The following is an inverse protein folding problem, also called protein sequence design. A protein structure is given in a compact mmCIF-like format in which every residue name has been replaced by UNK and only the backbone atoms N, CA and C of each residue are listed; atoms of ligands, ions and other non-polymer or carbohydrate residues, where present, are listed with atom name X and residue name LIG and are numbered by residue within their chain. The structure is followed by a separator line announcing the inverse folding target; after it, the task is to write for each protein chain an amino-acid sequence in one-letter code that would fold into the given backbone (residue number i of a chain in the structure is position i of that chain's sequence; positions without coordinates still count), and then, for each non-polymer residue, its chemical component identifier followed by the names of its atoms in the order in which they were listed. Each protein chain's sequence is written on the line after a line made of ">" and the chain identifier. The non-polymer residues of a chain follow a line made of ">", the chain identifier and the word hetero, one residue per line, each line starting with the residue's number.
data_IF_084644855998
#
_entry.id   IF_084644855998
#
_cell.length_a   1.000
_cell.length_b   1.000
_cell.length_c   1.000
_cell.angle_alpha   90.00
_cell.angle_beta   90.00
_cell.angle_gamma   90.00
#
_symmetry.space_group_name_H-M   'P 1'
#
loop_
_entity.id
_entity.type
_entity.pdbx_description
1 polymer ?
#
# COMPACT_ATOMS: atom_id res chain seq x y z
N UNK A 1 3.09 -18.64 -2.43
CA UNK A 1 3.94 -18.29 -3.27
C UNK A 1 3.22 -17.13 -4.00
N UNK A 2 2.22 -16.96 -4.35
CA UNK A 2 1.75 -15.80 -5.22
C UNK A 2 2.16 -14.58 -4.32
N UNK A 3 1.35 -14.50 -3.15
CA UNK A 3 1.85 -12.97 -2.11
C UNK A 3 3.41 -12.58 -2.00
N UNK A 4 4.38 -13.47 -2.65
CA UNK A 4 5.78 -13.20 -3.10
C UNK A 4 6.16 -12.59 -4.77
N UNK A 5 5.29 -13.14 -5.60
CA UNK A 5 5.40 -12.50 -7.23
C UNK A 5 4.59 -11.35 -7.31
N UNK A 6 3.11 -10.50 -6.49
CA UNK A 6 3.07 -9.19 -6.89
C UNK A 6 4.29 -8.18 -6.03
N UNK A 7 4.57 -8.68 -4.99
CA UNK A 7 5.45 -7.76 -4.22
C UNK A 7 7.19 -7.16 -4.40
N UNK A 8 7.40 -8.27 -5.26
CA UNK A 8 9.00 -8.08 -5.72
C UNK A 8 8.79 -7.27 -6.78
N UNK A 9 7.65 -7.17 -7.40
CA UNK A 9 7.59 -5.97 -8.16
C UNK A 9 7.79 -4.71 -8.20
N UNK A 10 7.56 -4.19 -7.27
CA UNK A 10 8.27 -2.62 -6.60
C UNK A 10 9.40 -2.50 -6.07
N UNK A 11 10.59 -1.41 -6.98
CA UNK A 11 12.04 -1.43 -6.62
C UNK A 11 11.88 -0.57 -5.95
N UNK A 12 10.76 -0.13 -4.75
CA UNK A 12 11.13 1.13 -4.15
C UNK A 12 10.48 1.22 -2.60
N UNK A 13 9.62 -0.30 -2.42
CA UNK A 13 9.29 -0.80 -1.04
C UNK A 13 10.09 -1.92 -0.79
N UNK A 14 10.15 -1.76 0.76
CA UNK A 14 10.62 -3.13 1.52
C UNK A 14 9.35 -4.37 0.65
N UNK A 15 10.05 -5.51 0.96
CA UNK A 15 8.59 -6.49 0.44
C UNK A 15 7.40 -6.80 1.65
N UNK A 16 6.45 -6.83 1.39
CA UNK A 16 5.22 -7.19 2.30
C UNK A 16 5.65 -8.42 2.70
N UNK A 17 5.69 -8.78 4.37
CA UNK A 17 5.80 -9.97 4.68
C UNK A 17 4.66 -10.24 5.31
N UNK A 18 4.37 -11.90 5.09
CA UNK A 18 3.16 -12.34 5.73
C UNK A 18 3.47 -12.56 7.36
N UNK A 19 2.09 -11.58 7.65
CA UNK A 19 1.91 -11.93 9.02
C UNK A 19 0.61 -12.44 9.93
N UNK A 20 1.13 -13.65 10.13
CA UNK A 20 0.05 -14.84 10.94
C UNK A 20 -1.22 -14.01 11.76
N UNK A 21 -0.91 -13.09 12.26
CA UNK A 21 -1.59 -12.21 13.53
C UNK A 21 -2.59 -11.54 12.28
N UNK A 22 -2.48 -10.85 11.39
CA UNK A 22 -3.32 -10.22 10.42
C UNK A 22 -4.44 -10.76 10.19
N UNK A 23 -3.52 -12.37 9.23
CA UNK A 23 -4.29 -13.60 8.69
C UNK A 23 -5.99 -13.90 10.04
N UNK A 24 -5.56 -13.95 11.29
CA UNK A 24 -6.32 -14.46 12.37
C UNK A 24 -7.52 -13.48 12.35
N UNK A 25 -6.75 -12.16 12.46
CA UNK A 25 -8.11 -11.04 12.34
C UNK A 25 -9.08 -11.45 10.84
N UNK A 26 -8.10 -11.40 10.03
CA UNK A 26 -9.17 -11.25 8.40
C UNK A 26 -9.87 -12.53 8.37
N UNK A 27 -9.66 -13.86 9.24
CA UNK A 27 -10.33 -14.78 9.42
C UNK A 27 -11.80 -14.56 10.39
N UNK A 28 -11.39 -13.88 11.17
CA UNK A 28 -12.41 -14.10 12.17
C UNK A 28 -13.84 -12.62 11.83
N UNK A 29 -12.89 -12.15 11.31
CA UNK A 29 -14.08 -10.96 10.27
C UNK A 29 -14.72 -11.52 9.06
N UNK A 30 -13.73 -12.00 8.04
CA UNK A 30 -14.78 -12.88 7.04
C UNK A 30 -15.74 -14.09 7.60
N UNK A 31 -15.23 -14.59 8.29
CA UNK A 31 -16.49 -15.37 9.39
C UNK A 31 -17.84 -14.51 9.47
N UNK A 32 -17.67 -13.75 9.69
CA UNK A 32 -19.19 -12.94 9.83
C UNK A 32 -20.01 -12.59 8.93
N UNK A 33 -19.72 -12.62 7.61
CA UNK A 33 -20.50 -12.45 6.26
C UNK A 33 -21.40 -11.03 6.31
N UNK A 34 -20.29 -10.42 6.68
CA UNK A 34 -20.52 -8.57 6.54
C UNK A 34 -19.83 -8.43 5.62
N UNK A 35 -20.61 -7.30 4.55
CA UNK A 35 -20.34 -6.38 3.27
C UNK A 35 -20.31 -5.02 3.97
N UNK A 36 -18.84 -5.04 4.90
CA UNK A 36 -18.90 -3.70 5.33
C UNK A 36 -17.12 -3.90 6.21
N UNK A 37 -16.30 -2.92 6.06
CA UNK A 37 -14.96 -2.43 6.49
C UNK A 37 -15.07 -3.33 8.21
N UNK A 38 -14.02 -3.60 8.59
CA UNK A 38 -14.10 -3.89 9.66
C UNK A 38 -14.21 -2.97 11.00
N UNK A 39 -14.94 -2.54 11.95
CA UNK A 39 -14.61 -0.90 12.39
C UNK A 39 -14.06 -1.00 13.26
N UNK A 40 -13.15 -2.30 13.88
CA UNK A 40 -12.61 -2.49 15.01
C UNK A 40 -10.75 -1.69 14.22
N UNK A 41 -10.63 -1.92 12.99
CA UNK A 41 -9.26 -1.80 12.88
C UNK A 41 -9.16 -0.24 13.27
N UNK A 42 -8.01 -0.53 14.03
CA UNK A 42 -7.11 0.77 14.52
C UNK A 42 -5.93 1.41 12.82
N UNK A 43 -4.70 1.14 13.29
CA UNK A 43 -3.91 1.33 12.43
C UNK A 43 -3.80 0.19 11.68
N UNK A 44 -4.53 -0.39 11.00
CA UNK A 44 -4.67 -1.45 9.89
C UNK A 44 -5.62 -1.30 9.32
N UNK A 45 -5.00 -1.60 7.62
CA UNK A 45 -5.73 -1.02 6.57
C UNK A 45 -6.45 -2.71 6.60
N UNK A 46 -7.59 -1.83 5.38
CA UNK A 46 -8.26 -3.67 4.75
C UNK A 46 -8.75 -2.95 2.97
N UNK A 47 -8.39 -4.50 2.36
CA UNK A 47 -8.98 -4.31 1.30
C UNK A 47 -10.43 -5.92 1.28
N UNK A 48 -11.02 -5.29 0.93
CA UNK A 48 -12.08 -6.93 0.87
C UNK A 48 -12.62 -6.87 -1.02
N UNK A 49 -12.90 -8.40 -0.71
CA UNK A 49 -13.74 -9.04 -2.32
C UNK A 49 -14.85 -10.07 -1.98
N UNK A 50 -15.92 -9.45 -2.47
CA UNK A 50 -17.34 -10.67 -2.59
C UNK A 50 -17.47 -10.76 -4.04
N UNK A 51 -17.02 -12.19 -4.40
CA UNK A 51 -17.63 -12.59 -5.13
C UNK A 51 -18.36 -14.08 -5.62
N UNK A 52 -19.43 -14.16 -6.35
CA UNK A 52 -19.76 -15.35 -6.87
C UNK A 52 -19.04 -16.49 -7.25
N UNK A 53 -19.16 -17.87 -6.80
CA UNK A 53 -18.33 -18.82 -7.22
C UNK A 53 -16.96 -18.84 -6.45
N UNK A 54 -16.08 -20.18 -7.32
CA UNK A 54 -14.91 -20.27 -6.64
C UNK A 54 -13.77 -19.12 -6.63
N UNK A 55 -13.22 -18.70 -5.40
CA UNK A 55 -11.65 -17.56 -5.45
C UNK A 55 -10.93 -17.95 -6.43
N UNK A 56 -10.88 -16.67 -7.19
CA UNK A 56 -9.56 -16.73 -7.87
C UNK A 56 -8.43 -15.69 -6.80
N UNK A 57 -7.93 -16.29 -6.87
CA UNK A 57 -6.83 -14.77 -5.85
C UNK A 57 -6.23 -14.23 -7.12
N UNK A 58 -5.46 -14.67 -7.92
CA UNK A 58 -4.97 -13.55 -8.98
C UNK A 58 -5.92 -13.13 -9.39
N UNK A 59 -6.74 -13.40 -10.08
CA UNK A 59 -8.03 -12.67 -10.21
C UNK A 59 -8.68 -11.27 -9.34
N UNK A 60 -8.47 -11.86 -8.07
CA UNK A 60 -8.68 -10.45 -7.21
C UNK A 60 -8.08 -9.38 -7.04
N UNK A 61 -6.38 -10.04 -7.02
CA UNK A 61 -4.97 -9.18 -6.96
C UNK A 61 -4.91 -7.93 -7.90
N UNK A 62 -5.31 -9.10 -9.14
CA UNK A 62 -5.14 -8.29 -10.40
C UNK A 62 -6.31 -6.88 -10.47
N UNK A 63 -7.69 -7.38 -10.25
CA UNK A 63 -8.69 -6.28 -10.04
C UNK A 63 -8.36 -5.15 -8.77
N UNK A 64 -7.92 -5.40 -7.85
CA UNK A 64 -7.55 -4.29 -6.76
C UNK A 64 -6.31 -3.40 -7.84
N UNK A 65 -5.22 -4.32 -8.08
CA UNK A 65 -3.94 -4.02 -8.89
C UNK A 65 -4.55 -2.89 -9.82
N UNK A 66 -5.24 -3.18 -10.71
CA UNK A 66 -6.25 -2.78 -11.95
C UNK A 66 -6.62 -1.10 -11.78
N UNK A 67 -6.72 -1.16 -10.68
CA UNK A 67 -7.02 0.69 -9.67
C UNK A 67 -6.68 1.21 -10.42
N UNK A 68 -5.03 1.13 -10.13
CA UNK A 68 -4.10 2.34 -10.61
C UNK A 68 -4.30 3.30 -12.56
N UNK A 69 -5.13 2.29 -12.81
CA UNK A 69 -5.45 2.84 -14.12
C UNK A 69 -6.07 3.89 -14.26
N UNK A 70 -7.06 4.78 -12.71
CA UNK A 70 -7.59 5.33 -12.66
C UNK A 70 -7.07 6.52 -11.92
N UNK A 71 -6.36 6.05 -11.28
CA UNK A 71 -5.56 6.71 -9.80
C UNK A 71 -4.48 8.31 -10.57
N UNK A 72 -4.70 8.89 -10.23
CA UNK A 72 -3.86 10.47 -10.94
C UNK A 72 -2.63 10.57 -9.81
N UNK A 73 -1.55 9.88 -10.13
CA UNK A 73 -0.20 10.11 -9.52
C UNK A 73 0.49 11.52 -9.35
N UNK A 74 0.08 12.39 -10.07
CA UNK A 74 0.29 13.77 -10.02
C UNK A 74 0.19 14.63 -9.02
N UNK A 75 -0.93 14.30 -8.51
CA UNK A 75 -2.40 14.63 -7.70
C UNK A 75 -2.62 13.95 -6.49
N UNK A 76 -1.93 12.89 -6.82
CA UNK A 76 -2.61 11.71 -5.57
C UNK A 76 -3.88 11.57 -5.64
N UNK A 77 -4.87 11.79 -6.80
CA UNK A 77 -6.17 11.70 -6.76
C UNK A 77 -6.75 10.80 -7.05
N UNK A 78 -7.99 10.21 -7.46
CA UNK A 78 -8.86 9.24 -7.50
C UNK A 78 -10.32 10.38 -7.78
N UNK A 79 -10.95 9.86 -9.28
CA UNK A 79 -12.24 10.31 -9.06
C UNK A 79 -13.44 10.06 -8.57
N UNK A 80 -14.34 10.44 -8.32
CA UNK A 80 -15.08 10.24 -7.19
C UNK A 80 -16.32 8.65 -7.87
N UNK A 81 -16.08 8.70 -8.98
CA UNK A 81 -17.13 7.36 -9.24
C UNK A 81 -15.75 6.43 -9.38
N UNK A 82 -14.45 6.55 -9.05
CA UNK A 82 -13.90 5.20 -9.30
C UNK A 82 -13.52 5.09 -7.32
N UNK A 83 -13.03 3.65 -8.12
CA UNK A 83 -12.00 2.82 -6.64
C UNK A 83 -10.51 3.05 -7.00
N UNK A 84 -10.03 3.41 -6.09
CA UNK A 84 -8.28 3.50 -5.89
C UNK A 84 -8.09 2.68 -4.57
N UNK A 85 -8.60 3.10 -4.24
CA UNK A 85 -8.37 2.42 -2.17
C UNK A 85 -7.87 1.32 -2.14
N UNK A 86 -7.98 0.04 -3.44
CA UNK A 86 -7.32 -1.02 -3.29
C UNK A 86 -6.04 -1.38 -3.56
N UNK A 87 -5.92 -0.18 -4.68
CA UNK A 87 -4.21 0.20 -5.45
C UNK A 87 -3.60 0.72 -4.35
N UNK A 88 -3.89 1.42 -3.59
CA UNK A 88 -2.83 2.52 -2.83
C UNK A 88 -2.82 1.84 -1.76
N UNK A 89 -3.18 1.23 -1.35
CA UNK A 89 -3.07 -0.03 0.14
C UNK A 89 -2.05 -1.35 -0.20
N UNK A 90 -2.48 -1.87 -1.66
CA UNK A 90 -1.29 -2.24 -1.96
C UNK A 90 -0.36 -2.31 -2.23
N UNK A 91 0.06 -0.88 -2.90
CA UNK A 91 1.66 -0.50 -2.86
C UNK A 91 1.87 0.85 -1.91
N UNK A 92 1.60 0.77 -0.71
CA UNK A 92 1.42 1.85 0.55
C UNK A 92 2.75 1.43 0.47
N UNK A 93 3.43 2.48 0.81
CA UNK A 93 5.05 2.38 0.84
C UNK A 93 5.88 1.82 2.74
N UNK A 94 4.25 2.69 3.22
CA UNK A 94 5.01 2.07 4.67
C UNK A 94 4.58 0.93 5.18
N UNK A 95 3.56 0.33 4.59
CA UNK A 95 2.78 -0.80 4.64
C UNK A 95 3.83 -2.00 4.52
N UNK A 96 4.35 -2.85 5.22
CA UNK A 96 5.61 -4.14 5.21
C UNK A 96 4.64 -5.28 5.80
N UNK A 97 3.52 -5.59 6.13
CA UNK A 97 2.56 -6.56 6.95
C UNK A 97 1.39 -6.96 6.22
N UNK A 98 1.38 -8.42 5.74
CA UNK A 98 -0.26 -8.33 4.81
C UNK A 98 -0.57 -10.03 5.24
N UNK A 99 -1.51 -9.79 6.07
CA UNK A 99 -2.43 -11.25 6.17
C UNK A 99 -3.88 -11.07 6.10
N UNK A 100 -4.56 -12.56 5.24
CA UNK A 100 -5.75 -12.34 4.41
C UNK A 100 -6.09 -13.44 4.70
N UNK A 101 -7.79 -14.10 4.95
CA UNK A 101 -8.36 -15.21 5.28
C UNK A 101 -9.43 -15.03 3.73
N UNK A 102 -10.34 -16.13 3.42
CA UNK A 102 -11.48 -15.85 2.38
C UNK A 102 -12.53 -17.04 3.70
N UNK A 103 -13.73 -16.64 3.51
CA UNK A 103 -14.96 -17.46 3.94
C UNK A 103 -15.95 -17.82 3.14
N UNK A 104 -16.60 -18.74 2.90
CA UNK A 104 -17.40 -19.09 1.80
C UNK A 104 -18.59 -18.43 2.95
N UNK A 105 -19.68 -17.62 2.21
CA UNK A 105 -20.77 -17.24 2.85
C UNK A 105 -22.23 -17.76 2.46
N UNK A 106 -22.85 -18.29 2.99
CA UNK A 106 -24.00 -18.69 2.95
C UNK A 106 -25.31 -17.69 2.12
N UNK A 107 -24.97 -16.62 2.84
CA UNK A 107 -25.35 -15.42 2.89
C UNK A 107 -24.94 -14.32 3.01
N UNK A 108 -24.88 -13.23 2.68
CA UNK A 108 -23.98 -11.82 3.07
C UNK A 108 -24.67 -11.00 3.85
N UNK A 109 -24.37 -10.26 4.46
CA UNK A 109 -25.33 -9.15 5.28
C UNK A 109 -24.96 -7.38 4.34
N UNK A 110 -25.87 -7.14 4.20
CA UNK A 110 -25.78 -5.69 3.14
C UNK A 110 -25.70 -6.00 2.05
N UNK A 111 -25.64 -7.45 1.34
CA UNK A 111 -25.71 -7.29 -0.12
C UNK A 111 -26.54 -8.70 -0.50
N UNK A 112 -27.78 -8.20 -1.22
CA UNK A 112 -29.01 -9.41 -1.48
C UNK A 112 -27.90 -11.01 -2.40
N UNK A 113 -27.17 -11.02 -1.77
CA UNK A 113 -26.32 -12.55 -2.81
C UNK A 113 -25.93 -13.29 -1.96
N UNK A 114 -26.20 -14.50 -2.72
CA UNK A 114 -25.99 -16.21 -1.57
C UNK A 114 -24.77 -16.69 -2.06
N UNK A 115 -24.27 -17.86 -1.27
CA UNK A 115 -23.13 -18.29 -1.66
C UNK A 115 -21.71 -18.25 -2.03
N UNK A 116 -21.50 -16.90 -1.89
CA UNK A 116 -20.32 -16.10 -2.08
C UNK A 116 -18.96 -16.17 -1.05
N UNK A 117 -17.90 -16.08 -2.39
CA UNK A 117 -16.63 -15.95 -1.38
C UNK A 117 -16.53 -14.54 -1.09
N UNK A 118 -16.07 -14.54 0.28
CA UNK A 118 -15.61 -13.09 0.86
C UNK A 118 -14.29 -13.44 1.24
N UNK A 119 -13.55 -12.57 0.77
CA UNK A 119 -11.92 -12.38 1.21
C UNK A 119 -11.48 -10.79 1.75
N UNK A 120 -10.74 -11.13 2.91
CA UNK A 120 -10.52 -10.18 3.54
C UNK A 120 -9.46 -9.91 3.53
N UNK A 121 -8.36 -8.66 3.62
CA UNK A 121 -7.44 -8.77 3.42
C UNK A 121 -6.55 -7.52 4.50
N UNK A 122 -5.91 -7.77 5.34
CA UNK A 122 -5.03 -7.02 6.33
C UNK A 122 -3.50 -6.12 6.26
N UNK A 123 -4.00 -5.25 6.39
CA UNK A 123 -2.36 -4.40 6.24
C UNK A 123 -1.84 -3.61 7.11
N UNK A 124 -0.09 -3.72 7.74
CA UNK A 124 -0.10 -2.77 8.50
C UNK A 124 1.27 -2.05 8.48
N UNK A 125 1.60 -0.75 8.63
CA UNK A 125 -0.06 -0.04 8.89
C UNK A 125 -0.16 -0.23 8.00
N UNK A 126 -1.89 0.15 8.07
CA UNK A 126 -2.71 1.31 7.01
C UNK A 126 -2.44 1.98 6.26
N UNK A 127 -2.76 2.25 4.92
CA UNK A 127 -2.33 3.70 4.06
C UNK A 127 -3.46 4.89 4.87
N UNK A 128 -2.69 5.88 4.54
CA UNK A 128 -3.93 7.38 4.74
C UNK A 128 -4.62 7.74 3.65
N UNK A 129 -5.37 8.33 4.22
CA UNK A 129 -6.53 9.09 3.34
C UNK A 129 -6.16 9.44 2.55
N UNK A 130 -6.34 9.52 1.29
CA UNK A 130 -5.81 9.91 0.29
C UNK A 130 -5.72 11.90 -0.17
N UNK A 131 -7.27 12.27 0.89
CA UNK A 131 -7.38 13.55 1.25
C UNK A 131 -5.86 13.95 2.06
N UNK A 132 -5.56 13.18 3.39
CA UNK A 132 -4.28 13.22 4.16
C UNK A 132 -2.98 12.99 3.68
N UNK A 133 -2.71 12.82 2.22
CA UNK A 133 -1.73 12.25 1.54
C UNK A 133 -1.06 13.88 0.25
N UNK A 134 -2.79 14.21 0.45
CA UNK A 134 -2.27 15.55 -0.31
C UNK A 134 -1.75 16.69 0.38
N UNK A 135 -1.77 16.30 2.09
CA UNK A 135 -1.51 17.04 2.77
C UNK A 135 0.09 16.95 3.32
N UNK A 136 0.64 16.03 2.81
CA UNK A 136 1.74 14.92 3.24
C UNK A 136 2.66 15.19 1.83
N UNK A 137 3.62 16.27 1.36
CA UNK A 137 4.65 16.09 0.51
C UNK A 137 5.15 14.90 0.29
N UNK A 138 4.80 14.27 -0.89
CA UNK A 138 5.74 13.51 -1.81
C UNK A 138 6.94 12.71 -1.71
N UNK A 139 8.02 14.46 -1.53
CA UNK A 139 9.19 14.24 -0.68
C UNK A 139 9.37 13.64 0.34
N UNK A 140 8.24 13.68 1.78
CA UNK A 140 8.75 13.09 2.51
C UNK A 140 9.21 11.56 2.73
N UNK A 141 7.95 10.89 1.83
CA UNK A 141 8.27 9.28 1.36
C UNK A 141 9.77 9.09 1.25
N UNK A 142 10.53 9.85 0.21
CA UNK A 142 11.71 9.98 -0.39
C UNK A 142 12.79 10.01 1.18
N UNK A 143 12.49 11.23 1.93
CA UNK A 143 13.34 11.73 2.53
C UNK A 143 12.97 11.07 3.57
N UNK A 144 12.60 10.18 4.12
CA UNK A 144 12.69 8.94 5.30
C UNK A 144 13.62 7.98 4.86
N UNK A 145 13.83 7.63 4.03
CA UNK A 145 15.36 7.00 3.84
C UNK A 145 16.41 7.67 4.13
N UNK A 146 16.85 8.92 3.87
CA UNK A 146 17.75 10.00 4.21
C UNK A 146 17.71 10.43 5.74
N UNK A 147 17.45 9.89 6.63
CA UNK A 147 17.43 10.74 7.77
C UNK A 147 17.99 10.21 8.84
N UNK A 148 19.45 9.18 8.13
CA UNK A 148 20.39 8.86 9.19
C UNK A 148 21.66 9.99 8.98
N UNK A 149 21.38 11.14 8.06
CA UNK A 149 22.63 12.07 8.70
C UNK A 149 22.35 13.03 9.54
N UNK A 150 23.32 13.62 10.23
CA UNK A 150 23.05 14.93 11.40
C UNK A 150 23.31 16.34 10.43
N UNK A 151 22.75 17.20 10.62
CA UNK A 151 23.26 18.10 9.59
C UNK A 151 24.18 19.15 10.69
N UNK A 152 25.26 19.56 10.24
CA UNK A 152 25.73 20.35 10.70
C UNK A 152 26.01 21.58 10.00
N UNK A 153 24.97 22.78 10.66
CA UNK A 153 25.36 24.00 10.12
C UNK A 153 26.67 25.01 10.24
N UNK A 154 27.82 24.62 11.35
CA UNK A 154 28.77 25.44 11.04
C UNK A 154 29.74 25.18 9.55
N UNK A 155 29.58 23.96 9.31
CA UNK A 155 30.16 23.65 7.63
C UNK A 155 29.61 23.68 6.63
N UNK A 156 28.38 23.79 6.56
CA UNK A 156 27.18 23.13 5.33
C UNK A 156 27.58 22.11 4.93
N UNK A 157 28.00 21.16 5.56
CA UNK A 157 28.55 19.59 5.13
C UNK A 157 27.76 18.44 5.68
N UNK A 158 27.16 17.53 5.01
CA UNK A 158 25.95 16.56 5.46
C UNK A 158 27.23 15.62 5.65
N UNK A 159 27.57 15.09 6.76
CA UNK A 159 28.63 14.22 7.00
C UNK A 159 27.71 12.88 7.28
N UNK A 160 27.81 11.57 6.81
CA UNK A 160 27.19 10.54 6.46
C UNK A 160 27.72 9.94 8.09
N UNK A 161 26.74 9.21 9.08
CA UNK A 161 27.37 8.27 10.36
C UNK A 161 27.41 7.07 9.66
N UNK A 162 28.91 6.58 9.61
CA UNK A 162 29.59 5.14 9.53
C UNK A 162 28.66 4.39 9.79
N UNK A 163 27.99 2.84 9.56
CA UNK A 163 28.82 2.24 7.88
C UNK A 163 27.48 1.43 7.39
N UNK A 164 27.32 1.65 6.64
CA UNK A 164 26.93 0.42 5.56
C UNK A 164 25.51 0.99 4.87
N UNK A 165 24.87 1.68 5.17
CA UNK A 165 23.73 2.25 3.76
C UNK A 165 24.11 2.93 2.80
N UNK A 166 23.82 2.77 1.69
CA UNK A 166 24.20 3.60 0.09
C UNK A 166 24.00 4.63 -0.14
N UNK A 167 25.05 5.65 0.04
CA UNK A 167 24.43 7.12 0.23
C UNK A 167 23.59 7.62 -0.93
N UNK A 168 22.60 8.35 -0.75
CA UNK A 168 21.90 9.27 -2.06
C UNK A 168 22.96 10.33 -2.38
N UNK A 169 23.96 9.93 -3.35
CA UNK A 169 24.91 10.95 -4.06
C UNK A 169 24.00 11.57 -5.44
N UNK A 170 23.51 12.79 -5.24
CA UNK A 170 22.46 13.92 -6.23
C UNK A 170 22.54 14.80 -5.58
N UNK A 171 23.06 16.15 -5.46
CA UNK A 171 22.65 17.17 -5.34
C UNK A 171 21.40 17.82 -6.16
N UNK A 172 20.79 18.49 -5.79
CA UNK A 172 19.12 18.66 -6.30
C UNK A 172 20.20 19.86 -6.42
N UNK A 173 19.85 20.10 -8.26
CA UNK A 173 20.04 21.82 -9.08
C UNK A 173 18.87 21.76 -9.45
N UNK A 174 17.68 22.90 -9.11
CA UNK A 174 16.11 23.06 -9.38
C UNK A 174 16.72 23.76 -11.25
N UNK A 175 16.76 22.91 -12.44
CA UNK A 175 16.44 24.06 -13.39
C UNK A 175 14.96 23.48 -13.80
N UNK A 176 14.59 24.78 -14.20
CA UNK A 176 13.01 25.06 -14.81
C UNK A 176 12.78 24.12 -16.30
N UNK A 177 12.27 23.15 -16.44
CA UNK A 177 11.75 22.64 -17.53
C UNK A 177 10.74 21.50 -17.43
N UNK A 178 9.57 21.21 -18.21
CA UNK A 178 8.59 20.36 -18.03
C UNK A 178 8.60 18.79 -17.88
N UNK A 179 9.72 18.52 -17.64
CA UNK A 179 9.96 16.84 -17.98
C UNK A 179 10.81 16.57 -16.53
N UNK A 180 9.85 16.04 -15.41
CA UNK A 180 10.39 15.56 -14.24
C UNK A 180 11.47 14.58 -14.71
N UNK A 181 11.85 14.00 -14.97
CA UNK A 181 12.81 12.76 -14.95
C UNK A 181 12.65 12.48 -13.43
N UNK A 182 12.29 11.35 -12.83
CA UNK A 182 12.59 10.98 -11.81
C UNK A 182 13.68 10.37 -11.52
N UNK A 183 14.10 10.68 -9.98
CA UNK A 183 15.15 10.06 -9.60
C UNK A 183 15.55 8.57 -9.67
N UNK A 184 17.01 7.70 -10.59
CA UNK A 184 16.59 6.48 -10.16
C UNK A 184 17.70 6.47 -9.32
N UNK A 185 17.29 5.30 -8.06
CA UNK A 185 18.47 4.77 -7.67
C UNK A 185 19.20 3.87 -8.43
N UNK A 186 20.47 4.69 -8.16
CA UNK A 186 21.87 4.03 -8.94
C UNK A 186 21.82 2.86 -8.58
N UNK A 187 22.50 1.74 -9.30
CA UNK A 187 22.74 0.44 -8.58
C UNK A 187 24.02 0.84 -7.96
#
# INVERSE_FOLDING_TARGET
>A
MFFQILFSLTSVGSPQKWDPSLKLVAEGYAAKCIWNHNPDLEDTGENLFVGTGPLDLREVLEKWFLENLAYDFNNNSCPEDKMCGHYTQMVWADTHRVGCAFHLCNSMKGLDWERVSFLVCNYYPASVPLTRLLLLDPRLSCQRCCTSSHYDDSTSTVTAASSNIPACSGGITVSASPVATLPSCGQ
#
